data_IF_621635998943
#
_entry.id   IF_621635998943
#
_cell.length_a   1.000
_cell.length_b   1.000
_cell.length_c   1.000
_cell.angle_alpha   90.00
_cell.angle_beta   90.00
_cell.angle_gamma   90.00
#
_symmetry.space_group_name_H-M   'P 1'
#
loop_
_entity.id
_entity.type
_entity.pdbx_description
1 polymer ?
#
# COMPACT_ATOMS: atom_id res chain seq x y z
N UNK A 1 8.41 -26.30 -3.13
CA UNK A 1 8.27 -25.83 -4.87
C UNK A 1 8.47 -24.48 -4.20
N UNK A 2 9.18 -23.67 -5.04
CA UNK A 2 8.76 -21.94 -5.07
C UNK A 2 7.91 -21.73 -6.36
N UNK A 3 6.62 -21.14 -5.85
CA UNK A 3 5.69 -20.71 -6.97
C UNK A 3 6.15 -19.89 -8.21
N UNK A 4 5.92 -20.04 -9.29
CA UNK A 4 6.69 -18.89 -10.20
C UNK A 4 6.10 -17.49 -10.25
N UNK A 5 4.93 -17.42 -9.97
CA UNK A 5 3.90 -16.32 -9.67
C UNK A 5 4.16 -15.31 -8.60
N UNK A 6 4.65 -15.80 -7.52
CA UNK A 6 5.04 -15.32 -6.32
C UNK A 6 6.52 -14.31 -6.67
N UNK A 7 6.65 -13.30 -5.86
CA UNK A 7 7.57 -12.63 -5.65
C UNK A 7 8.35 -12.76 -4.64
N UNK A 8 8.76 -14.02 -4.32
CA UNK A 8 9.79 -15.08 -3.38
C UNK A 8 10.91 -14.74 -3.78
N UNK A 9 11.99 -14.10 -3.27
CA UNK A 9 13.46 -13.65 -3.60
C UNK A 9 14.29 -15.42 -3.19
N UNK A 10 13.49 -15.59 -1.91
CA UNK A 10 14.56 -16.69 -1.32
C UNK A 10 13.72 -17.51 -0.89
N UNK A 11 14.40 -19.01 -0.67
CA UNK A 11 13.52 -20.04 -0.01
C UNK A 11 14.37 -20.40 1.11
N UNK A 12 13.76 -21.30 3.05
CA UNK A 12 14.27 -21.31 3.49
C UNK A 12 13.30 -22.60 4.19
N UNK A 13 13.47 -23.44 3.86
CA UNK A 13 12.27 -24.49 4.49
C UNK A 13 12.72 -24.56 5.79
N UNK A 14 11.33 -24.25 6.84
CA UNK A 14 11.40 -24.31 8.17
C UNK A 14 10.60 -26.33 8.13
N UNK A 15 11.20 -26.60 9.50
CA UNK A 15 11.16 -27.76 9.44
C UNK A 15 9.23 -27.82 10.58
N UNK A 16 9.03 -26.96 11.10
CA UNK A 16 7.95 -26.76 11.60
C UNK A 16 6.97 -26.48 11.17
N UNK A 17 5.92 -27.37 10.80
CA UNK A 17 4.89 -26.80 9.89
C UNK A 17 4.26 -28.38 9.98
N UNK A 18 3.05 -28.66 9.75
CA UNK A 18 2.35 -30.03 9.80
C UNK A 18 2.18 -30.15 8.07
N UNK A 19 2.11 -31.31 7.48
CA UNK A 19 1.94 -31.10 5.74
C UNK A 19 0.66 -31.26 5.86
N UNK A 20 0.15 -30.43 4.48
CA UNK A 20 -1.20 -30.77 4.16
C UNK A 20 -2.29 -29.94 4.80
N UNK A 21 -3.21 -29.30 4.40
CA UNK A 21 -4.77 -28.64 4.69
C UNK A 21 -5.87 -29.22 4.69
N UNK A 22 -6.56 -29.49 5.95
CA UNK A 22 -7.70 -30.45 6.26
C UNK A 22 -9.13 -29.89 5.59
N UNK A 23 -8.72 -28.77 5.20
CA UNK A 23 -9.51 -28.01 4.75
C UNK A 23 -9.56 -27.12 3.12
N UNK A 24 -8.90 -28.26 2.25
CA UNK A 24 -8.12 -28.33 0.96
C UNK A 24 -7.34 -27.30 0.82
N UNK A 25 -7.33 -25.53 1.77
CA UNK A 25 -6.54 -24.78 0.95
C UNK A 25 -6.46 -23.89 1.82
N UNK A 26 -5.48 -22.52 2.02
CA UNK A 26 -6.04 -21.69 3.09
C UNK A 26 -7.36 -20.74 2.63
N UNK A 27 -8.00 -20.01 3.71
CA UNK A 27 -8.80 -19.42 3.48
C UNK A 27 -8.62 -17.60 4.12
N UNK A 28 -7.55 -17.51 4.13
CA UNK A 28 -7.19 -16.22 4.68
C UNK A 28 -6.16 -16.02 5.34
N UNK A 29 -5.24 -14.69 5.18
CA UNK A 29 -4.24 -14.30 5.47
C UNK A 29 -3.97 -13.53 6.53
N UNK A 30 -3.00 -13.83 7.45
CA UNK A 30 -2.52 -13.42 8.25
C UNK A 30 -1.12 -12.33 9.21
N UNK A 31 -1.65 -11.18 8.87
CA UNK A 31 -0.73 -10.22 9.28
C UNK A 31 0.08 -10.78 10.22
N UNK A 32 1.21 -10.48 10.38
CA UNK A 32 2.29 -10.63 11.77
C UNK A 32 3.32 -9.45 11.24
N UNK A 33 4.23 -9.47 12.66
CA UNK A 33 5.56 -8.89 12.70
C UNK A 33 6.43 -9.66 13.71
N UNK A 34 8.08 -9.38 13.36
CA UNK A 34 8.44 -10.40 13.90
C UNK A 34 9.28 -9.46 15.41
N UNK A 35 8.68 -8.67 15.81
CA UNK A 35 8.95 -8.00 17.07
C UNK A 35 8.87 -6.49 17.14
N UNK A 36 9.41 -5.73 18.31
CA UNK A 36 9.58 -4.52 18.51
C UNK A 36 10.70 -3.88 17.43
N UNK A 37 10.36 -2.87 16.80
CA UNK A 37 11.38 -1.86 16.16
C UNK A 37 12.92 -1.79 16.73
N UNK A 38 12.75 -1.64 18.23
CA UNK A 38 14.05 -1.46 19.09
C UNK A 38 14.64 -2.58 19.29
N UNK A 39 14.39 -3.77 18.94
CA UNK A 39 15.79 -4.64 18.95
C UNK A 39 15.88 -5.30 17.61
N UNK A 40 16.37 -4.28 16.71
CA UNK A 40 16.72 -4.34 15.36
C UNK A 40 17.58 -5.58 14.89
N UNK A 41 16.09 -6.52 14.75
CA UNK A 41 16.14 -7.88 14.10
C UNK A 41 16.08 -7.73 12.67
N UNK A 42 17.17 -8.89 12.28
CA UNK A 42 17.33 -8.60 10.76
C UNK A 42 16.55 -9.87 10.28
N UNK A 43 16.02 -9.65 8.55
CA UNK A 43 15.32 -10.60 8.09
C UNK A 43 15.98 -12.48 8.50
N UNK A 44 17.25 -12.03 8.00
CA UNK A 44 18.02 -13.07 8.07
C UNK A 44 18.06 -14.05 9.52
N UNK A 45 17.89 -13.13 10.62
CA UNK A 45 17.98 -13.56 12.00
C UNK A 45 16.46 -14.21 12.26
N UNK A 46 15.57 -13.20 11.83
CA UNK A 46 14.12 -14.22 12.05
C UNK A 46 14.14 -15.36 10.83
N UNK A 47 14.70 -15.60 9.66
CA UNK A 47 13.98 -16.44 9.21
C UNK A 47 14.93 -17.79 9.57
N UNK A 48 16.57 -17.60 9.91
CA UNK A 48 16.73 -18.73 10.81
C UNK A 48 16.14 -18.95 12.15
N UNK A 49 15.59 -18.24 12.98
CA UNK A 49 15.07 -18.40 14.12
C UNK A 49 13.10 -19.02 13.80
N UNK A 50 12.78 -18.79 12.74
CA UNK A 50 11.63 -19.38 12.48
C UNK A 50 11.79 -21.01 11.36
N UNK A 51 13.55 -20.98 11.24
CA UNK A 51 13.79 -22.32 10.52
C UNK A 51 14.37 -23.51 11.50
N UNK A 52 14.69 -22.77 12.64
CA UNK A 52 15.06 -24.12 13.74
C UNK A 52 13.96 -24.94 14.59
N UNK A 53 14.33 -26.15 14.20
CA UNK A 53 13.33 -27.57 14.52
C UNK A 53 13.71 -27.62 15.78
N UNK A 54 15.20 -27.52 16.70
CA UNK A 54 15.46 -27.73 17.56
C UNK A 54 14.94 -26.61 18.89
N UNK A 55 13.95 -25.80 18.46
CA UNK A 55 13.80 -25.36 19.63
C UNK A 55 12.98 -25.90 20.86
N UNK A 56 12.62 -25.29 21.93
CA UNK A 56 11.44 -25.77 22.53
C UNK A 56 10.34 -25.61 22.62
N UNK A 57 9.88 -24.46 21.65
CA UNK A 57 8.63 -24.07 21.56
C UNK A 57 8.51 -23.69 20.04
N UNK A 58 8.75 -24.25 18.85
CA UNK A 58 9.15 -24.37 17.55
C UNK A 58 7.75 -23.15 16.65
N UNK A 59 8.10 -22.61 15.78
CA UNK A 59 6.97 -21.70 15.31
C UNK A 59 7.79 -21.40 13.85
N UNK A 60 6.90 -20.79 13.05
CA UNK A 60 6.81 -20.86 11.51
C UNK A 60 6.51 -19.49 11.30
N UNK A 61 6.43 -19.50 9.69
CA UNK A 61 5.29 -18.45 9.41
C UNK A 61 5.38 -19.31 7.55
N UNK A 62 4.54 -18.45 7.00
CA UNK A 62 4.64 -19.37 5.43
C UNK A 62 5.97 -18.06 4.87
N UNK A 63 5.83 -16.78 5.85
CA UNK A 63 6.90 -16.39 4.53
C UNK A 63 7.28 -15.38 5.35
N UNK A 64 8.83 -14.61 4.85
CA UNK A 64 9.52 -13.50 5.60
C UNK A 64 9.38 -12.58 5.07
N UNK A 65 9.03 -11.12 5.33
CA UNK A 65 8.84 -10.33 4.00
C UNK A 65 9.42 -8.86 4.99
N UNK A 66 10.49 -8.29 4.29
CA UNK A 66 11.21 -6.64 4.03
C UNK A 66 11.15 -6.21 3.12
N UNK A 67 11.63 -5.23 2.83
CA UNK A 67 11.68 -4.14 1.64
C UNK A 67 12.35 -4.71 0.31
N UNK A 68 11.73 -5.17 -0.62
CA UNK A 68 12.20 -5.60 -2.07
C UNK A 68 12.72 -7.62 -1.33
N UNK A 69 12.43 -8.04 -0.26
CA UNK A 69 12.72 -8.80 0.00
C UNK A 69 11.52 -9.99 0.30
N UNK A 70 11.36 -10.78 -0.61
CA UNK A 70 10.58 -12.17 0.32
C UNK A 70 11.00 -13.51 0.41
N UNK A 71 11.25 -14.06 1.34
CA UNK A 71 11.68 -15.56 1.68
C UNK A 71 10.51 -16.37 2.55
N UNK A 72 9.91 -17.67 1.40
CA UNK A 72 9.54 -18.95 1.93
C UNK A 72 10.15 -19.52 2.26
N UNK A 73 9.14 -20.16 4.17
CA UNK A 73 10.11 -20.83 4.91
C UNK A 73 8.74 -21.74 4.69
N UNK A 74 7.98 -21.75 4.41
CA UNK A 74 6.27 -23.28 4.40
C UNK A 74 5.43 -22.65 3.20
N UNK A 75 5.51 -24.06 2.45
CA UNK A 75 4.38 -23.96 1.35
C UNK A 75 3.12 -23.21 1.47
N UNK A 76 2.25 -23.07 0.93
CA UNK A 76 0.76 -22.55 1.41
C UNK A 76 0.15 -23.65 1.46
N UNK A 77 0.27 -24.94 0.97
CA UNK A 77 -0.52 -25.98 0.87
C UNK A 77 -0.46 -27.01 2.01
N UNK A 78 0.55 -26.21 3.20
CA UNK A 78 1.10 -26.30 4.51
C UNK A 78 0.11 -25.98 5.49
N UNK A 79 0.42 -26.17 6.68
CA UNK A 79 0.42 -25.77 7.81
C UNK A 79 1.09 -24.98 8.57
N UNK A 80 1.73 -23.86 8.42
CA UNK A 80 2.79 -22.95 9.98
C UNK A 80 2.26 -23.08 10.46
N UNK A 81 3.25 -23.11 11.57
CA UNK A 81 2.76 -22.71 13.29
C UNK A 81 2.87 -21.45 13.49
N UNK A 82 2.18 -20.62 13.18
CA UNK A 82 1.68 -19.14 13.02
C UNK A 82 0.75 -18.39 13.89
N UNK A 83 -0.32 -18.77 14.00
CA UNK A 83 -1.56 -18.40 14.76
C UNK A 83 -2.55 -19.67 15.22
N UNK A 84 -1.99 -20.16 16.17
CA UNK A 84 -2.94 -21.11 17.13
C UNK A 84 -4.58 -20.96 17.06
N UNK A 85 -5.06 -22.07 16.50
CA UNK A 85 -6.37 -22.30 16.12
C UNK A 85 -6.81 -21.96 14.45
N UNK A 86 -5.78 -21.09 13.70
CA UNK A 86 -6.00 -20.83 12.59
C UNK A 86 -4.81 -21.34 11.47
N UNK A 87 -4.08 -22.24 12.36
CA UNK A 87 -2.70 -22.53 11.45
C UNK A 87 -3.55 -23.14 10.02
N UNK A 88 -4.63 -24.02 10.13
CA UNK A 88 -5.12 -24.91 9.52
C UNK A 88 -5.71 -24.08 8.34
N UNK A 89 -5.60 -22.92 8.80
CA UNK A 89 -6.90 -22.36 7.60
C UNK A 89 -6.46 -20.49 7.05
N UNK A 90 -5.09 -20.17 7.57
CA UNK A 90 -4.43 -19.19 7.13
C UNK A 90 -3.47 -19.43 6.65
N UNK A 91 -2.99 -18.56 5.63
CA UNK A 91 -1.40 -18.09 5.53
C UNK A 91 -0.83 -17.11 6.24
N UNK A 92 0.43 -17.06 7.06
CA UNK A 92 0.91 -16.70 8.52
C UNK A 92 2.18 -15.87 7.22
N UNK A 93 1.92 -14.50 7.59
CA UNK A 93 3.29 -13.19 6.64
C UNK A 93 3.81 -12.34 7.67
N UNK A 94 5.40 -12.83 8.15
CA UNK A 94 5.91 -12.12 9.22
C UNK A 94 6.40 -10.76 8.83
N UNK A 95 6.33 -9.85 9.11
CA UNK A 95 6.64 -8.58 8.22
C UNK A 95 7.49 -7.93 9.40
N UNK A 96 8.18 -7.18 8.41
CA UNK A 96 9.55 -6.18 9.10
C UNK A 96 8.81 -5.14 9.89
N UNK A 97 9.07 -4.76 11.37
CA UNK A 97 8.08 -4.34 12.20
C UNK A 97 8.67 -2.73 11.72
N UNK A 98 9.47 -1.95 11.16
CA UNK A 98 9.41 -0.50 10.89
C UNK A 98 7.98 -0.36 9.69
N UNK A 99 7.60 -1.42 9.46
CA UNK A 99 5.96 -1.05 8.59
C UNK A 99 6.43 0.09 7.78
N UNK A 100 7.75 0.34 7.20
CA UNK A 100 8.08 1.16 5.62
C UNK A 100 7.30 1.50 4.50
N UNK A 101 7.35 2.42 3.83
CA UNK A 101 6.63 2.01 2.45
C UNK A 101 6.90 1.13 1.44
N UNK A 102 8.45 0.84 1.61
CA UNK A 102 9.16 -0.30 0.99
C UNK A 102 8.82 -1.57 1.56
N UNK A 103 8.54 -1.77 2.82
CA UNK A 103 7.37 -3.08 3.51
C UNK A 103 6.68 -3.29 3.20
N UNK A 104 5.38 -1.88 2.96
CA UNK A 104 4.27 -2.07 2.73
C UNK A 104 3.74 -2.83 1.53
N UNK A 105 4.24 -2.00 0.20
CA UNK A 105 4.50 -2.37 -0.89
C UNK A 105 5.03 -4.12 -1.52
N UNK A 106 5.90 -4.39 -0.80
CA UNK A 106 6.50 -5.66 -0.77
C UNK A 106 5.08 -6.79 -0.17
N UNK A 107 4.85 -6.80 0.87
CA UNK A 107 3.93 -6.99 1.41
C UNK A 107 2.65 -7.36 0.58
N UNK A 108 2.42 -6.24 -0.01
CA UNK A 108 1.16 -5.97 -1.10
C UNK A 108 1.32 -7.12 -2.31
N UNK A 109 2.43 -6.77 -2.87
CA UNK A 109 2.95 -7.52 -4.15
C UNK A 109 2.84 -9.21 -3.61
N UNK A 110 3.18 -9.60 -2.18
CA UNK A 110 3.09 -10.97 -1.83
C UNK A 110 1.00 -11.76 -1.58
N UNK A 111 0.55 -10.26 -1.37
CA UNK A 111 -1.04 -10.87 -1.07
C UNK A 111 -1.21 -10.78 -2.63
N UNK A 112 -1.28 -10.24 -3.27
CA UNK A 112 -1.94 -10.43 -4.74
C UNK A 112 -1.07 -11.08 -5.00
N UNK A 113 -0.11 -11.48 -5.33
CA UNK A 113 0.28 -13.20 -5.68
C UNK A 113 -0.48 -14.75 -5.22
N UNK A 114 -0.36 -14.38 -3.80
CA UNK A 114 -1.05 -15.15 -2.57
C UNK A 114 -2.66 -15.43 -3.57
N UNK A 115 -3.08 -14.44 -3.41
CA UNK A 115 -4.77 -14.27 -4.25
C UNK A 115 -4.81 -14.85 -5.55
N UNK A 116 -3.62 -14.32 -6.71
CA UNK A 116 -4.01 -15.27 -8.08
C UNK A 116 -4.29 -16.66 -7.78
N UNK A 117 -3.33 -17.07 -6.99
CA UNK A 117 -2.98 -18.50 -6.65
C UNK A 117 -4.44 -19.34 -5.69
N UNK A 118 -4.94 -18.31 -4.88
CA UNK A 118 -5.86 -18.98 -3.65
C UNK A 118 -7.54 -18.12 -3.96
N UNK A 119 -7.44 -17.31 -4.96
CA UNK A 119 -8.54 -16.60 -4.70
C UNK A 119 -8.91 -15.23 -3.78
N UNK A 120 -9.60 -14.24 -3.81
CA UNK A 120 -9.85 -13.19 -2.77
C UNK A 120 -9.47 -13.36 -1.50
N UNK A 121 -8.55 -14.19 -0.71
CA UNK A 121 -8.56 -14.40 0.65
C UNK A 121 -8.20 -13.19 1.27
N UNK A 122 -9.17 -13.21 2.41
CA UNK A 122 -9.32 -11.95 3.32
C UNK A 122 -7.95 -11.28 4.28
N UNK A 123 -8.29 -10.60 4.55
CA UNK A 123 -6.66 -10.07 5.39
C UNK A 123 -7.38 -10.25 6.89
N UNK A 124 -6.61 -10.15 8.09
CA UNK A 124 -6.73 -10.36 9.20
C UNK A 124 -5.53 -10.26 9.99
N UNK A 125 -5.54 -9.41 11.12
CA UNK A 125 -4.29 -9.08 12.43
C UNK A 125 -4.16 -10.53 13.25
N UNK A 126 -2.97 -10.79 13.65
CA UNK A 126 -2.60 -11.59 14.45
C UNK A 126 -3.67 -11.41 15.81
N UNK A 127 -3.98 -10.00 16.33
CA UNK A 127 -4.63 -9.20 17.23
C UNK A 127 -6.29 -9.83 17.08
N UNK A 128 -6.55 -10.34 15.73
CA UNK A 128 -7.75 -10.67 15.87
C UNK A 128 -8.20 -12.22 16.17
N UNK A 129 -7.23 -12.43 16.23
CA UNK A 129 -7.08 -14.28 16.64
C UNK A 129 -6.64 -14.20 18.00
N UNK A 130 -6.15 -13.52 18.79
CA UNK A 130 -4.94 -13.95 19.72
C UNK A 130 -4.93 -12.83 20.25
N UNK A 131 -4.82 -12.31 22.02
CA UNK A 131 -4.84 -11.30 22.84
C UNK A 131 -3.27 -10.93 22.51
N UNK A 132 -2.47 -10.35 21.95
CA UNK A 132 -1.44 -9.80 21.66
C UNK A 132 -0.96 -8.61 20.74
N UNK A 133 0.06 -8.25 21.02
CA UNK A 133 0.63 -6.41 20.36
C UNK A 133 0.70 -6.84 19.19
N UNK A 134 0.78 -7.94 18.40
CA UNK A 134 1.17 -8.56 17.11
C UNK A 134 -0.32 -8.01 16.39
N UNK A 135 0.24 -7.33 15.34
CA UNK A 135 0.80 -7.14 14.18
C UNK A 135 1.50 -5.51 14.40
N UNK A 136 2.08 -5.15 15.50
CA UNK A 136 1.96 -4.01 16.29
C UNK A 136 2.08 -2.43 15.24
N UNK A 137 3.27 -2.04 14.56
CA UNK A 137 2.45 -0.97 13.34
C UNK A 137 2.07 -1.06 11.86
N UNK A 138 1.55 -2.41 12.24
CA UNK A 138 0.27 -2.59 10.84
C UNK A 138 -1.06 -2.75 11.27
N UNK A 139 -1.49 -2.52 12.47
CA UNK A 139 -2.71 -2.53 12.70
C UNK A 139 -3.75 -1.58 12.36
N UNK A 140 -3.11 -0.42 11.88
CA UNK A 140 -3.86 0.36 11.32
C UNK A 140 -3.70 0.44 10.20
N UNK A 141 -3.08 -0.74 9.19
CA UNK A 141 -2.44 -0.10 7.80
C UNK A 141 -3.13 -1.54 6.99
N UNK A 142 -4.26 -2.61 8.03
CA UNK A 142 -4.82 -3.54 6.81
C UNK A 142 -5.67 -2.62 5.64
N UNK A 143 -6.29 -1.53 5.51
CA UNK A 143 -7.05 -1.05 4.69
C UNK A 143 -5.73 -0.27 3.57
N UNK A 144 -4.57 -0.05 3.94
CA UNK A 144 -3.19 0.36 2.96
C UNK A 144 -3.09 -1.22 2.08
N UNK A 145 -2.97 -2.24 2.98
CA UNK A 145 -2.42 -3.24 2.42
C UNK A 145 -3.08 -3.64 0.99
N UNK A 146 -4.21 -3.96 1.74
CA UNK A 146 -5.88 -4.62 0.66
C UNK A 146 -5.87 -3.40 -0.76
N UNK A 147 -5.83 -1.66 -0.24
CA UNK A 147 -5.43 -1.09 -1.17
C UNK A 147 -4.51 -1.15 -2.47
N UNK A 148 -3.39 -1.55 -1.67
CA UNK A 148 -2.21 -1.55 -2.30
C UNK A 148 -2.05 -2.92 -3.32
N UNK A 149 -2.51 -4.00 -2.95
CA UNK A 149 -2.59 -5.40 -3.14
C UNK A 149 -3.83 -5.90 -4.23
N UNK A 150 -4.67 -5.10 -4.61
CA UNK A 150 -5.47 -4.71 -5.26
C UNK A 150 -4.97 -3.86 -6.55
N UNK A 151 -3.98 -3.27 -6.53
CA UNK A 151 -3.99 -1.87 -7.53
C UNK A 151 -2.50 -2.43 -7.50
N UNK A 152 -1.71 -3.14 -7.19
CA UNK A 152 -0.11 -3.32 -7.52
C UNK A 152 -0.13 -3.97 -9.46
N UNK A 153 -0.98 -4.29 -9.57
CA UNK A 153 -1.06 -4.34 -11.28
C UNK A 153 -1.00 -3.62 -12.08
N UNK A 154 -1.10 -2.24 -11.08
CA UNK A 154 -1.11 -0.78 -12.04
C UNK A 154 0.51 -0.46 -11.16
N UNK A 155 1.76 -1.04 -12.15
CA UNK A 155 2.76 -0.76 -12.58
C UNK A 155 3.41 0.01 -11.52
N UNK A 156 4.67 -0.19 -11.36
CA UNK A 156 6.18 0.52 -11.17
C UNK A 156 6.00 1.65 -11.95
N UNK A 157 5.20 2.42 -12.62
CA UNK A 157 5.32 3.49 -13.02
C UNK A 157 5.89 4.20 -12.62
N UNK A 158 7.55 4.75 -13.52
CA UNK A 158 8.53 5.22 -13.32
C UNK A 158 8.45 6.92 -13.32
N UNK A 159 8.87 7.79 -12.82
CA UNK A 159 8.79 8.90 -12.89
C UNK A 159 8.80 9.42 -14.71
N UNK A 160 9.88 8.81 -14.70
CA UNK A 160 9.77 8.32 -16.48
C UNK A 160 8.86 7.69 -17.33
N UNK A 161 8.29 7.31 -16.83
CA UNK A 161 7.28 6.71 -17.74
C UNK A 161 6.28 7.90 -18.74
N UNK A 162 6.37 7.59 -19.90
CA UNK A 162 5.45 8.10 -20.84
C UNK A 162 3.77 7.38 -20.99
N UNK A 163 3.17 8.12 -20.67
CA UNK A 163 1.25 8.66 -20.70
C UNK A 163 1.12 9.47 -21.64
N UNK A 164 0.41 8.67 -22.75
CA UNK A 164 -0.50 9.38 -23.84
C UNK A 164 -1.72 9.68 -23.52
N UNK A 165 -2.01 11.21 -23.38
CA UNK A 165 -3.57 11.30 -23.44
C UNK A 165 -4.54 10.92 -24.89
N UNK A 166 -5.63 10.75 -24.62
CA UNK A 166 -7.13 10.51 -25.28
C UNK A 166 -6.49 11.48 -26.77
N UNK A 167 -5.99 12.66 -26.35
CA UNK A 167 -5.71 14.24 -27.31
C UNK A 167 -4.45 13.99 -28.42
N UNK A 168 -4.07 12.72 -27.82
CA UNK A 168 -2.43 12.19 -28.60
C UNK A 168 -1.00 12.88 -28.03
N UNK A 169 -1.40 13.30 -26.81
CA UNK A 169 -0.08 14.14 -26.32
C UNK A 169 0.16 14.03 -25.38
N UNK A 170 1.35 13.39 -25.21
CA UNK A 170 2.57 12.54 -24.14
C UNK A 170 3.19 13.26 -23.72
N UNK A 171 3.11 13.26 -21.91
CA UNK A 171 3.77 13.89 -21.00
C UNK A 171 4.27 12.38 -19.98
N UNK A 172 5.31 12.68 -19.34
CA UNK A 172 5.77 11.81 -18.54
C UNK A 172 5.08 11.66 -17.00
N UNK A 173 5.43 11.06 -16.47
CA UNK A 173 4.52 10.49 -15.01
C UNK A 173 5.01 11.47 -14.40
N UNK A 174 6.43 12.21 -13.83
CA UNK A 174 6.86 13.34 -13.22
C UNK A 174 6.21 14.36 -13.81
N UNK A 175 6.29 14.79 -15.31
CA UNK A 175 5.55 16.23 -15.52
C UNK A 175 4.69 16.44 -15.37
N UNK A 176 3.72 15.01 -14.77
CA UNK A 176 2.15 14.92 -14.99
C UNK A 176 2.21 15.40 -13.40
N UNK A 177 2.85 14.86 -12.20
CA UNK A 177 3.15 15.01 -10.92
C UNK A 177 3.10 16.59 -10.60
N UNK A 178 4.57 16.74 -11.21
CA UNK A 178 5.09 18.13 -11.27
C UNK A 178 4.06 19.48 -11.30
N UNK A 179 2.67 19.04 -12.49
CA UNK A 179 1.70 19.91 -12.53
C UNK A 179 1.28 19.88 -12.21
N UNK A 180 0.62 18.83 -11.29
CA UNK A 180 -0.30 19.17 -10.19
C UNK A 180 0.42 19.23 -8.97
N UNK A 181 1.30 18.96 -9.04
CA UNK A 181 1.72 20.35 -7.31
C UNK A 181 1.91 21.67 -7.42
N UNK A 182 2.21 22.34 -8.34
CA UNK A 182 2.22 23.05 -8.97
C UNK A 182 0.82 23.98 -9.16
N UNK A 183 -0.50 23.18 -9.67
CA UNK A 183 -1.46 23.54 -9.62
C UNK A 183 -2.01 23.77 -7.69
N UNK A 184 -1.94 22.49 -7.22
CA UNK A 184 -2.29 22.83 -5.53
C UNK A 184 -1.99 23.86 -4.88
N UNK A 185 -0.34 23.98 -4.89
CA UNK A 185 0.24 25.83 -4.56
C UNK A 185 -0.20 26.52 -5.20
N UNK A 186 -1.03 26.56 -6.30
CA UNK A 186 -1.65 27.37 -6.81
C UNK A 186 -3.35 27.85 -5.95
N UNK A 187 -3.65 26.77 -5.86
CA UNK A 187 -5.17 26.54 -5.44
C UNK A 187 -4.90 26.93 -3.94
N UNK A 188 -3.81 26.25 -3.13
CA UNK A 188 -3.60 27.24 -1.63
C UNK A 188 -3.33 28.53 -1.53
N UNK A 189 -2.67 28.95 -2.57
CA UNK A 189 -2.45 30.28 -2.63
C UNK A 189 -3.51 30.93 -2.35
N UNK A 190 -4.47 30.76 -3.12
CA UNK A 190 -5.80 31.42 -3.41
C UNK A 190 -6.86 31.53 -2.59
N UNK A 191 -6.77 30.41 -1.57
CA UNK A 191 -7.52 29.93 -0.75
C UNK A 191 -6.90 30.46 0.55
N UNK A 192 -5.80 30.42 1.18
CA UNK A 192 -4.80 30.75 2.50
C UNK A 192 -4.70 31.94 2.11
N UNK A 193 -3.60 32.05 1.20
CA UNK A 193 -3.18 33.23 0.80
C UNK A 193 -3.94 34.80 0.15
N UNK A 194 -4.92 34.86 0.44
CA UNK A 194 -5.49 35.74 -0.35
C UNK A 194 -5.28 36.28 -1.49
N UNK A 195 -5.81 36.61 -1.94
CA UNK A 195 -5.41 37.53 -3.24
C UNK A 195 -5.34 38.85 -3.22
N UNK A 196 -4.27 39.69 -3.95
CA UNK A 196 -4.54 41.62 -3.51
C UNK A 196 -5.54 41.99 -3.79
N UNK A 197 -6.03 42.83 -2.90
CA UNK A 197 -7.45 43.69 -3.25
C UNK A 197 -6.64 44.92 -4.42
N UNK A 198 -8.04 44.86 -5.17
CA UNK A 198 -7.15 46.13 -6.36
C UNK A 198 -8.24 47.62 -5.68
N UNK A 199 -7.88 48.55 -5.64
CA UNK A 199 -8.61 49.90 -5.60
C UNK A 199 -9.35 49.89 -6.70
N UNK A 200 -10.11 51.26 -6.61
CA UNK A 200 -11.13 51.38 -7.75
C UNK A 200 -10.13 51.69 -8.53
N UNK A 201 -9.20 52.00 -8.63
CA UNK A 201 -8.18 52.30 -9.82
C UNK A 201 -7.62 51.06 -10.82
N UNK A 202 -7.67 49.79 -10.48
CA UNK A 202 -7.34 48.82 -10.81
C UNK A 202 -6.20 48.44 -10.22
N UNK A 203 -5.47 49.30 -9.58
CA UNK A 203 -4.38 48.34 -8.75
C UNK A 203 -4.15 47.80 -7.56
N UNK A 204 -3.22 47.56 -7.44
CA UNK A 204 -3.18 46.44 -6.05
C UNK A 204 -3.12 47.28 -4.71
N UNK A 205 -4.21 47.21 -4.22
CA UNK A 205 -3.91 48.22 -2.44
C UNK A 205 -3.11 47.64 -1.43
N UNK A 206 -1.99 46.27 -1.59
CA UNK A 206 -1.49 45.65 -1.02
C UNK A 206 -2.31 44.87 0.13
N UNK A 207 -3.46 45.13 0.46
CA UNK A 207 -4.64 44.62 1.04
C UNK A 207 -4.74 43.04 0.42
N UNK A 208 -4.60 42.08 1.76
CA UNK A 208 -5.06 40.71 0.83
C UNK A 208 -6.17 40.28 1.71
N UNK A 209 -6.92 39.19 0.38
CA UNK A 209 -8.03 38.58 0.97
C UNK A 209 -8.02 37.24 0.92
N UNK A 210 -8.44 36.08 1.88
CA UNK A 210 -8.69 34.93 1.39
C UNK A 210 -10.16 34.93 1.64
N UNK A 211 -10.90 33.54 0.90
CA UNK A 211 -11.88 33.28 0.33
C UNK A 211 -12.34 33.56 1.73
N UNK A 212 -12.22 33.11 3.23
CA UNK A 212 -13.07 33.31 4.12
C UNK A 212 -13.01 34.25 4.90
N UNK A 213 -12.22 35.49 4.69
CA UNK A 213 -12.18 37.07 4.86
C UNK A 213 -13.37 38.01 4.51
N UNK A 214 -14.22 37.38 3.34
CA UNK A 214 -15.13 38.18 2.26
C UNK A 214 -16.31 37.49 2.18
N UNK A 215 -17.06 38.31 3.30
CA UNK A 215 -18.58 37.90 3.28
C UNK A 215 -19.09 38.12 1.43
N UNK A 216 -18.40 38.72 0.84
CA UNK A 216 -18.26 39.32 -0.56
C UNK A 216 -17.76 38.31 -1.93
N UNK A 217 -17.66 37.10 -1.02
CA UNK A 217 -17.46 35.86 -2.05
C UNK A 217 -18.58 35.61 -2.48
N UNK A 218 -18.95 35.73 -3.87
CA UNK A 218 -20.39 35.89 -4.10
C UNK A 218 -20.51 34.55 -5.15
N UNK A 219 -21.90 34.02 -5.38
CA UNK A 219 -21.93 32.25 -5.65
C UNK A 219 -21.26 32.07 -7.23
N UNK A 220 -20.86 33.04 -8.01
CA UNK A 220 -19.91 33.06 -8.62
C UNK A 220 -18.52 32.86 -8.80
N UNK A 221 -18.12 32.73 -7.72
CA UNK A 221 -16.82 32.46 -7.35
C UNK A 221 -16.57 30.99 -6.52
N UNK A 222 -17.40 30.81 -5.76
CA UNK A 222 -18.11 29.44 -5.31
C UNK A 222 -18.16 28.71 -6.21
N UNK A 223 -18.71 29.12 -7.67
CA UNK A 223 -18.81 27.83 -8.86
C UNK A 223 -17.49 27.84 -9.72
N UNK A 224 -16.66 28.80 -9.36
CA UNK A 224 -15.44 28.91 -10.43
C UNK A 224 -14.70 27.62 -9.34
N UNK A 225 -14.61 28.10 -8.28
CA UNK A 225 -13.97 27.13 -7.39
C UNK A 225 -14.23 25.74 -7.37
N UNK A 226 -15.32 25.22 -7.21
CA UNK A 226 -16.24 24.06 -7.05
C UNK A 226 -16.26 23.39 -9.00
N UNK A 227 -16.34 24.30 -9.74
CA UNK A 227 -15.95 24.17 -11.46
C UNK A 227 -14.40 23.48 -11.09
N UNK A 228 -13.60 24.08 -10.73
CA UNK A 228 -11.69 23.84 -10.85
C UNK A 228 -12.00 22.34 -10.15
N UNK A 229 -12.31 22.09 -9.10
CA UNK A 229 -12.12 20.44 -8.36
C UNK A 229 -13.08 19.48 -9.00
N UNK A 230 -13.71 19.92 -9.62
CA UNK A 230 -14.77 18.97 -10.80
C UNK A 230 -14.07 18.53 -11.17
N UNK A 231 -13.17 19.49 -12.25
CA UNK A 231 -12.47 19.37 -13.32
C UNK A 231 -11.36 18.94 -13.06
N UNK A 232 -10.77 19.27 -11.69
CA UNK A 232 -9.93 18.48 -10.96
C UNK A 232 -9.85 16.57 -11.01
N UNK A 233 -10.78 16.71 -10.36
CA UNK A 233 -11.02 15.05 -9.98
C UNK A 233 -11.27 14.27 -11.17
N UNK A 234 -12.22 14.95 -12.27
CA UNK A 234 -12.34 14.75 -12.92
C UNK A 234 -11.04 13.62 -14.51
N UNK A 235 -9.80 14.97 -14.31
CA UNK A 235 -8.72 14.40 -14.46
C UNK A 235 -7.80 13.37 -13.50
N UNK A 236 -8.32 13.16 -12.67
CA UNK A 236 -7.35 12.36 -11.57
C UNK A 236 -8.40 10.98 -11.83
N UNK A 237 -9.78 11.20 -12.18
CA UNK A 237 -10.25 9.65 -12.16
C UNK A 237 -9.65 9.47 -13.83
N UNK A 238 -9.61 10.35 -15.18
CA UNK A 238 -9.21 10.33 -16.09
C UNK A 238 -7.36 9.57 -16.32
N UNK A 239 -6.95 9.92 -15.60
CA UNK A 239 -5.37 9.44 -15.10
C UNK A 239 -5.46 8.07 -14.53
N UNK A 240 -6.62 7.77 -13.75
CA UNK A 240 -6.90 6.32 -12.50
C UNK A 240 -7.17 5.43 -14.05
N UNK A 241 -8.47 5.70 -14.71
CA UNK A 241 -8.72 5.26 -16.13
C UNK A 241 -7.49 4.63 -17.06
N UNK A 242 -6.60 5.59 -17.27
CA UNK A 242 -5.29 5.52 -18.31
C UNK A 242 -4.11 4.53 -17.46
N UNK A 243 -4.08 4.57 -16.55
CA UNK A 243 -3.01 3.63 -15.65
C UNK A 243 -4.00 2.08 -15.69
N UNK A 244 -5.30 1.88 -15.40
CA UNK A 244 -6.26 0.92 -15.56
C UNK A 244 -5.94 0.21 -17.24
N UNK A 245 -6.68 1.13 -18.04
CA UNK A 245 -6.18 0.82 -19.22
C UNK A 245 -5.01 0.36 -20.40
N UNK A 246 -3.87 0.62 -19.84
CA UNK A 246 -2.16 0.34 -19.51
C UNK A 246 -1.84 -0.75 -19.53
N UNK A 247 -2.69 -1.07 -18.19
CA UNK A 247 -1.96 -1.99 -17.36
C UNK A 247 -2.82 -3.49 -17.84
N UNK A 248 -3.77 -3.11 -19.15
CA UNK A 248 -4.83 -4.22 -19.64
C UNK A 248 -4.36 -4.80 -21.08
N UNK A 249 -2.98 -4.42 -21.64
CA UNK A 249 -2.22 -4.56 -22.67
C UNK A 249 -0.84 -4.77 -22.53
#
# INVERSE_FOLDING_TARGET
>A
MIHPNYAVTDVCESPNYDPGRPLGGPVGIVIHWWGLPEWNQTHDQVVRFLCDGNRANPTSAHYVVSDGRVTQLVSDGNRAWHCAGNNARTIGIECHPAATEGDLRTVARLIAAIRSEWGNLPLSLHCDHFATACPGNYKDKLATLEYLATHEGATDMQLSDQVTRPDGHTASVGDILAYLDMRIERIESVLIGGQDKKGEDGKPTGARTNVFDEAAWNATNFARVYAGIEALSKRVDDLVNLIEVGASK
#
